data_IF_307954970414
#
_entry.id   IF_307954970414
#
_cell.length_a   1.000
_cell.length_b   1.000
_cell.length_c   1.000
_cell.angle_alpha   90.00
_cell.angle_beta   90.00
_cell.angle_gamma   90.00
#
_symmetry.space_group_name_H-M   'P 1'
#
loop_
_entity.id
_entity.type
_entity.pdbx_description
1 polymer ?
#
# COMPACT_ATOMS: atom_id res chain seq x y z
N UNK A 1 51.82 -37.09 -14.60
CA UNK A 1 50.18 -37.16 -14.14
C UNK A 1 49.73 -35.31 -13.96
N UNK A 2 49.14 -34.60 -14.48
CA UNK A 2 48.48 -33.64 -14.76
C UNK A 2 47.37 -33.52 -13.88
N UNK A 3 47.30 -32.99 -12.99
CA UNK A 3 45.35 -32.86 -11.62
C UNK A 3 44.98 -31.28 -12.84
N UNK A 4 44.19 -31.95 -13.58
CA UNK A 4 43.22 -30.39 -13.73
C UNK A 4 42.31 -30.37 -12.68
N UNK A 5 42.55 -29.52 -11.86
CA UNK A 5 41.82 -28.81 -11.24
C UNK A 5 40.51 -27.97 -12.03
N UNK A 6 39.72 -28.78 -12.05
CA UNK A 6 38.09 -27.83 -12.53
C UNK A 6 38.04 -26.75 -11.45
N UNK A 7 38.53 -24.78 -11.46
CA UNK A 7 37.97 -24.43 -10.77
C UNK A 7 36.05 -24.15 -11.16
N UNK A 8 35.34 -24.03 -10.44
CA UNK A 8 33.66 -24.26 -11.03
C UNK A 8 33.57 -22.40 -10.22
N UNK A 9 33.55 -21.68 -11.88
CA UNK A 9 33.24 -20.32 -11.26
C UNK A 9 31.70 -20.47 -11.27
N UNK A 10 31.27 -20.46 -9.91
CA UNK A 10 29.96 -20.30 -9.84
C UNK A 10 29.50 -18.70 -9.76
N UNK A 11 28.83 -18.61 -10.82
CA UNK A 11 28.08 -17.39 -11.33
C UNK A 11 26.71 -16.97 -10.47
N UNK A 12 27.13 -16.45 -9.08
CA UNK A 12 26.38 -15.98 -8.47
C UNK A 12 25.36 -14.79 -9.51
N UNK A 13 24.19 -15.09 -10.00
CA UNK A 13 23.31 -14.02 -10.22
C UNK A 13 23.29 -13.84 -9.38
N UNK A 14 23.39 -12.46 -8.82
CA UNK A 14 22.56 -11.63 -7.55
C UNK A 14 21.46 -10.86 -8.81
N UNK A 15 20.23 -11.69 -8.75
CA UNK A 15 18.77 -11.03 -10.21
C UNK A 15 18.52 -9.91 -8.29
N UNK A 16 18.61 -8.47 -9.06
CA UNK A 16 18.26 -7.66 -8.64
C UNK A 16 16.35 -7.80 -7.79
N UNK A 17 16.38 -8.29 -6.88
CA UNK A 17 15.17 -8.37 -6.56
C UNK A 17 14.00 -7.29 -6.44
N UNK A 18 13.62 -6.89 -7.09
CA UNK A 18 12.38 -5.52 -7.09
C UNK A 18 11.61 -5.66 -6.27
N UNK A 19 11.70 -5.35 -4.78
CA UNK A 19 10.84 -5.48 -4.06
C UNK A 19 10.08 -4.37 -3.69
N UNK A 20 8.81 -4.00 -3.56
CA UNK A 20 7.45 -2.93 -3.14
C UNK A 20 8.45 -2.95 -1.44
N UNK A 21 8.30 -1.68 -1.21
CA UNK A 21 8.18 -0.94 0.53
C UNK A 21 7.50 -1.55 1.50
N UNK A 22 7.98 -2.47 2.18
CA UNK A 22 7.25 -2.71 2.61
C UNK A 22 7.06 -1.89 4.31
N UNK A 23 6.05 -1.46 4.42
CA UNK A 23 6.24 -0.33 5.92
C UNK A 23 6.87 -1.01 6.81
N UNK A 24 7.34 -0.17 7.93
CA UNK A 24 8.19 -1.08 9.27
C UNK A 24 6.88 -0.83 10.18
N UNK A 25 6.77 -1.97 11.28
CA UNK A 25 5.70 -1.57 12.23
C UNK A 25 6.70 -0.54 13.29
N UNK A 26 5.52 0.08 13.81
CA UNK A 26 6.27 0.93 15.63
C UNK A 26 6.76 -0.23 16.25
N UNK A 27 7.30 0.28 17.31
CA UNK A 27 7.47 -0.77 18.47
C UNK A 27 6.18 -0.66 19.56
N UNK A 28 5.52 0.01 19.47
CA UNK A 28 4.59 0.23 20.27
C UNK A 28 3.39 -0.64 19.58
N UNK A 29 3.43 -0.69 18.48
CA UNK A 29 1.60 -1.23 18.06
C UNK A 29 2.10 -1.32 16.10
N UNK A 30 1.80 -2.55 16.08
CA UNK A 30 2.65 -3.30 14.59
C UNK A 30 1.34 -2.73 13.36
N UNK A 31 0.38 -1.86 13.94
CA UNK A 31 -1.11 -1.35 13.25
C UNK A 31 -0.52 -0.12 12.49
N UNK A 32 0.55 0.60 13.53
CA UNK A 32 1.06 2.13 13.19
C UNK A 32 2.67 1.84 12.91
N UNK A 33 2.49 2.13 11.47
CA UNK A 33 3.63 1.82 10.41
C UNK A 33 4.23 3.17 9.67
N UNK A 34 5.50 2.75 9.40
CA UNK A 34 6.77 3.87 8.90
C UNK A 34 7.15 3.37 7.26
N UNK A 35 7.23 4.62 6.75
CA UNK A 35 8.02 4.29 4.84
C UNK A 35 8.67 5.17 5.01
N UNK A 36 10.09 5.50 4.11
CA UNK A 36 10.67 6.18 3.70
C UNK A 36 10.25 6.70 1.97
N UNK A 37 9.88 7.51 2.12
CA UNK A 37 9.42 8.04 0.24
C UNK A 37 10.42 7.74 -0.29
N UNK A 38 10.57 7.57 -1.51
CA UNK A 38 10.93 6.96 -2.77
C UNK A 38 10.10 6.77 -3.81
N UNK A 39 10.30 7.52 -4.99
CA UNK A 39 9.72 8.43 -6.17
C UNK A 39 9.07 7.04 -7.32
N UNK A 40 10.29 6.53 -6.74
CA UNK A 40 10.64 5.02 -7.65
C UNK A 40 10.22 3.51 -6.89
N UNK A 41 9.49 3.72 -6.06
CA UNK A 41 9.20 2.58 -5.45
C UNK A 41 7.72 2.91 -4.65
N UNK A 42 7.07 1.52 -4.36
CA UNK A 42 5.73 1.11 -4.19
C UNK A 42 5.37 0.98 -3.02
N UNK A 43 4.71 1.17 -2.00
CA UNK A 43 4.04 1.15 -0.92
C UNK A 43 3.29 0.37 -0.59
N UNK A 44 4.05 -1.01 -0.09
CA UNK A 44 2.75 -1.66 0.38
C UNK A 44 1.81 -1.43 1.63
N UNK A 45 0.44 -1.49 0.79
CA UNK A 45 -0.71 -1.13 2.23
C UNK A 45 -1.41 -2.42 2.25
N UNK A 46 -1.74 -2.68 3.65
CA UNK A 46 -2.55 -3.57 3.91
C UNK A 46 -3.48 -3.45 4.71
N UNK A 47 -4.66 -3.60 4.42
CA UNK A 47 -6.17 -3.57 4.81
C UNK A 47 -6.67 -4.48 5.39
N UNK A 48 -8.30 -4.62 5.93
CA UNK A 48 -8.48 -5.65 6.45
C UNK A 48 -10.71 -4.81 6.48
N UNK A 49 -11.54 -6.03 6.09
CA UNK A 49 -12.49 -5.30 5.93
C UNK A 49 -13.22 -4.81 7.30
N UNK A 50 -13.40 -3.49 7.74
CA UNK A 50 -14.43 -2.61 8.26
C UNK A 50 -13.38 -1.87 8.49
N UNK A 51 -12.06 -2.02 8.71
CA UNK A 51 -10.93 -0.74 8.85
C UNK A 51 -10.55 0.18 8.15
N UNK A 52 -10.00 0.88 8.88
CA UNK A 52 -9.55 2.35 7.85
C UNK A 52 -7.80 2.41 8.03
N UNK A 53 -7.33 2.54 6.73
CA UNK A 53 -6.49 3.19 6.66
C UNK A 53 -6.03 4.41 6.55
N UNK A 54 -4.87 4.92 7.42
CA UNK A 54 -4.67 6.34 6.44
C UNK A 54 -3.56 6.65 6.53
N UNK A 55 -3.30 6.72 5.50
CA UNK A 55 -1.71 7.06 4.81
C UNK A 55 -1.45 8.85 5.30
N UNK A 56 -0.24 9.31 5.46
CA UNK A 56 0.07 10.44 6.16
C UNK A 56 1.40 10.73 5.41
N UNK A 57 1.00 12.08 4.70
CA UNK A 57 2.28 12.57 4.22
C UNK A 57 2.68 13.64 5.00
N UNK A 58 3.53 14.65 4.00
CA UNK A 58 4.57 15.75 4.42
C UNK A 58 3.36 16.65 5.01
N UNK A 59 3.74 17.41 6.17
CA UNK A 59 2.81 18.25 6.71
C UNK A 59 2.88 19.54 6.17
N UNK A 60 3.76 20.40 4.97
CA UNK A 60 3.76 20.92 3.96
C UNK A 60 3.04 20.71 2.76
N UNK A 61 2.46 19.36 2.45
CA UNK A 61 1.45 19.13 0.86
C UNK A 61 0.66 19.06 1.31
N UNK A 62 -0.31 19.23 0.28
CA UNK A 62 -1.62 18.90 -0.13
C UNK A 62 -2.08 17.55 -0.54
N UNK A 63 -2.93 16.77 -0.50
CA UNK A 63 -3.38 15.70 -1.61
C UNK A 63 -4.30 15.81 -2.53
N UNK A 64 -4.20 16.05 -3.55
CA UNK A 64 -4.62 16.51 -4.61
C UNK A 64 -6.40 15.45 -5.47
N UNK A 65 -5.47 14.08 -5.50
CA UNK A 65 -5.95 12.97 -5.68
C UNK A 65 -5.71 11.64 -5.48
N UNK A 66 -6.05 10.87 -4.93
CA UNK A 66 -6.00 9.42 -4.51
C UNK A 66 -7.33 8.66 -4.93
N UNK A 67 -6.54 7.54 -6.12
CA UNK A 67 -7.28 7.21 -7.11
C UNK A 67 -6.76 5.65 -7.00
N UNK A 68 -7.84 4.40 -6.30
CA UNK A 68 -7.01 3.34 -6.67
C UNK A 68 -7.88 2.67 -8.31
N UNK A 69 -6.94 1.73 -8.68
CA UNK A 69 -7.41 1.33 -10.05
C UNK A 69 -8.59 0.61 -10.41
N UNK A 70 -8.66 -0.23 -9.01
CA UNK A 70 -9.97 -0.99 -8.83
C UNK A 70 -10.96 0.44 -8.10
N UNK A 71 -11.47 1.29 -8.19
CA UNK A 71 -12.36 2.02 -7.64
C UNK A 71 -13.68 1.42 -6.69
N UNK A 72 -13.98 0.41 -7.36
CA UNK A 72 -15.70 -0.41 -7.41
C UNK A 72 -15.95 -0.56 -5.73
N UNK A 73 -14.39 -1.33 -5.63
CA UNK A 73 -13.77 -2.16 -4.77
C UNK A 73 -13.13 -1.48 -3.64
N UNK A 74 -13.09 -0.02 -3.58
CA UNK A 74 -12.05 0.48 -2.50
C UNK A 74 -12.57 2.04 -2.75
N UNK A 75 -12.70 2.41 -1.35
CA UNK A 75 -13.05 3.87 -0.90
C UNK A 75 -11.60 4.45 -0.53
N UNK A 76 -11.09 5.54 -1.18
CA UNK A 76 -10.16 6.79 -0.70
C UNK A 76 -10.43 8.25 -0.90
N UNK A 77 -10.30 8.74 0.40
CA UNK A 77 -10.87 10.05 0.36
C UNK A 77 -9.96 10.75 1.01
N UNK A 78 -9.23 11.91 0.33
CA UNK A 78 -8.06 12.68 0.92
C UNK A 78 -8.45 13.42 1.71
N UNK A 79 -7.38 14.30 2.76
CA UNK A 79 -8.30 14.59 3.50
C UNK A 79 -6.55 15.57 3.77
N UNK A 80 -6.79 17.26 3.67
CA UNK A 80 -5.46 17.75 3.73
C UNK A 80 -3.66 16.41 3.46
N UNK A 81 -3.37 16.69 4.36
CA UNK A 81 -1.88 15.92 4.01
C UNK A 81 -1.99 14.11 3.84
N UNK A 82 -3.31 13.85 4.18
CA UNK A 82 -3.51 12.74 4.37
C UNK A 82 -5.05 11.97 3.37
N UNK A 83 -4.69 10.76 3.03
CA UNK A 83 -5.60 9.83 2.54
C UNK A 83 -6.10 8.34 3.15
N UNK A 84 -7.27 8.74 3.38
CA UNK A 84 -8.32 7.76 4.37
C UNK A 84 -8.51 6.64 3.33
N UNK A 85 -8.58 5.13 3.49
CA UNK A 85 -8.77 4.04 2.57
C UNK A 85 -9.57 3.20 3.25
N UNK A 86 -10.64 2.28 2.79
CA UNK A 86 -10.80 1.12 3.22
C UNK A 86 -11.74 0.08 1.76
N UNK A 87 -11.30 -0.93 1.88
CA UNK A 87 -11.73 -1.60 1.08
C UNK A 87 -13.17 -1.56 1.26
N UNK A 88 -14.31 -1.81 0.23
CA UNK A 88 -15.61 -1.69 0.12
C UNK A 88 -16.11 -2.84 -0.89
N UNK A 89 -17.75 -3.17 -0.38
CA UNK A 89 -17.99 -4.48 -0.76
C UNK A 89 -18.78 -3.99 -2.10
N UNK A 90 -18.76 -4.91 -2.99
CA UNK A 90 -19.43 -4.87 -4.46
C UNK A 90 -20.67 -5.25 -4.57
N UNK A 91 -21.32 -4.67 -5.09
CA UNK A 91 -23.39 -4.79 -5.58
C UNK A 91 -23.34 -5.19 -6.87
N UNK A 92 -23.65 -6.26 -7.28
CA UNK A 92 -24.11 -6.71 -8.45
C UNK A 92 -26.06 -7.19 -8.25
N UNK A 93 -26.22 -6.79 -9.54
CA UNK A 93 -27.62 -7.48 -9.77
C UNK A 93 -28.06 -8.67 -10.90
N UNK A 94 -28.33 -9.56 -9.59
CA UNK A 94 -28.93 -10.91 -10.55
C UNK A 94 -30.03 -11.03 -10.78
N UNK A 95 -30.25 -11.40 -11.91
CA UNK A 95 -32.00 -11.66 -12.40
C UNK A 95 -32.36 -13.20 -11.66
N UNK A 96 -33.69 -13.10 -10.68
CA UNK A 96 -34.32 -13.64 -9.65
C UNK A 96 -35.09 -14.28 -10.82
N UNK A 97 -35.71 -15.38 -10.04
CA UNK A 97 -36.78 -16.46 -10.95
C UNK A 97 -37.70 -16.33 -11.27
N UNK A 98 -37.95 -15.08 -10.77
CA UNK A 98 -39.53 -13.91 -10.29
C UNK A 98 -39.45 -12.91 -11.60
N UNK A 99 -38.24 -12.96 -12.17
CA UNK A 99 -38.22 -11.90 -13.15
C UNK A 99 -37.67 -10.61 -12.44
N UNK A 100 -37.73 -10.69 -11.33
CA UNK A 100 -37.15 -9.28 -10.36
C UNK A 100 -35.65 -9.45 -9.84
N UNK A 101 -34.95 -8.60 -10.16
CA UNK A 101 -33.39 -8.45 -9.95
C UNK A 101 -33.31 -8.21 -8.19
N UNK A 102 -32.31 -9.24 -7.88
CA UNK A 102 -32.20 -9.62 -6.79
C UNK A 102 -31.05 -8.54 -6.56
N UNK A 103 -30.20 -8.12 -5.39
CA UNK A 103 -28.91 -7.46 -5.53
C UNK A 103 -28.00 -8.74 -4.40
N UNK A 104 -26.69 -9.11 -5.24
CA UNK A 104 -25.98 -9.66 -4.42
C UNK A 104 -25.06 -8.82 -4.06
N UNK A 105 -24.53 -8.73 -2.87
CA UNK A 105 -23.25 -8.80 -2.29
C UNK A 105 -22.14 -9.28 -1.94
N UNK A 106 -21.49 -8.98 -2.52
CA UNK A 106 -19.81 -9.38 -2.83
C UNK A 106 -18.45 -9.01 -1.89
N UNK A 107 -18.61 -9.30 -0.59
CA UNK A 107 -17.49 -8.87 0.54
C UNK A 107 -16.14 -9.06 0.20
N UNK A 108 -15.60 -7.65 0.99
CA UNK A 108 -14.13 -7.90 0.50
C UNK A 108 -13.13 -9.17 0.62
N UNK A 109 -12.52 -9.30 -0.37
CA UNK A 109 -11.67 -11.09 -0.24
C UNK A 109 -10.10 -10.32 -0.58
N UNK A 110 -9.17 -11.29 0.33
CA UNK A 110 -7.66 -11.31 -0.52
C UNK A 110 -7.66 -11.76 -1.91
N UNK A 111 -7.93 -12.58 -2.25
CA UNK A 111 -7.77 -12.82 -3.89
C UNK A 111 -8.26 -12.05 -4.48
N UNK A 112 -9.82 -10.89 -4.81
CA UNK A 112 -10.56 -10.62 -5.68
C UNK A 112 -9.80 -8.93 -5.08
N UNK A 113 -9.86 -8.40 -4.12
CA UNK A 113 -9.80 -7.24 -3.76
C UNK A 113 -7.81 -6.57 -3.77
N UNK A 114 -7.07 -6.52 -4.97
CA UNK A 114 -5.78 -6.08 -4.89
C UNK A 114 -6.23 -5.56 -5.84
N UNK A 115 -5.83 -4.19 -5.93
CA UNK A 115 -5.18 -3.28 -6.78
C UNK A 115 -3.71 -2.09 -6.17
N UNK A 116 -3.64 -0.79 -7.19
CA UNK A 116 -2.62 0.15 -6.84
C UNK A 116 -3.63 1.58 -6.85
N UNK A 117 -3.15 1.74 -6.15
CA UNK A 117 -3.39 3.42 -6.07
C UNK A 117 -2.36 4.46 -6.47
N UNK A 118 -2.72 5.77 -6.72
CA UNK A 118 -1.79 6.67 -7.37
C UNK A 118 -2.19 7.50 -6.49
N UNK A 119 -1.33 8.43 -5.96
CA UNK A 119 -1.82 9.59 -5.12
C UNK A 119 -0.81 10.67 -5.33
N UNK A 120 -1.56 11.75 -5.72
CA UNK A 120 -1.36 12.93 -6.42
C UNK A 120 -0.83 14.06 -4.93
N UNK A 121 -0.25 14.93 -5.09
CA UNK A 121 -0.16 15.74 -3.65
C UNK A 121 0.62 16.79 -4.75
N UNK A 122 0.37 18.56 -3.93
CA UNK A 122 1.18 19.47 -4.22
C UNK A 122 2.74 19.64 -4.52
N UNK A 123 3.17 18.21 -3.97
CA UNK A 123 4.53 17.98 -3.80
C UNK A 123 4.99 16.56 -4.76
N UNK A 124 4.54 15.68 -4.68
CA UNK A 124 4.93 14.47 -5.15
C UNK A 124 3.94 13.41 -5.58
N UNK A 125 4.66 12.42 -5.74
CA UNK A 125 3.36 11.54 -6.45
C UNK A 125 4.15 10.30 -5.86
N UNK A 126 2.85 9.53 -5.03
CA UNK A 126 2.97 7.99 -4.54
C UNK A 126 2.49 7.07 -5.20
N UNK A 127 2.95 6.17 -5.27
CA UNK A 127 2.53 4.38 -5.59
C UNK A 127 2.34 3.45 -4.61
N UNK A 128 1.05 3.38 -4.60
CA UNK A 128 0.74 2.08 -3.52
C UNK A 128 -0.01 1.18 -4.27
N UNK A 129 0.40 -0.11 -3.16
CA UNK A 129 0.05 -1.16 -3.46
C UNK A 129 -1.42 -1.70 -2.64
N UNK A 130 -2.59 -1.34 -2.66
CA UNK A 130 -3.42 -1.98 -1.77
C UNK A 130 -3.97 -3.63 -2.09
N UNK A 131 -3.69 -4.26 -0.63
CA UNK A 131 -4.19 -5.38 -0.17
C UNK A 131 -4.91 -5.82 0.55
N UNK A 132 -5.84 -6.40 0.58
CA UNK A 132 -6.93 -7.05 1.61
C UNK A 132 -6.29 -8.16 2.56
N UNK A 133 -5.94 -7.82 3.90
CA UNK A 133 -6.28 -9.65 4.52
C UNK A 133 -7.83 -9.72 4.76
N UNK A 134 -7.90 -11.52 4.74
CA UNK A 134 -9.44 -11.91 5.17
C UNK A 134 -9.82 -11.68 6.41
N UNK A 135 -11.28 -11.59 6.76
CA UNK A 135 -12.22 -11.09 7.89
C UNK A 135 -11.24 -12.13 8.95
N UNK A 136 -11.36 -13.63 8.61
CA UNK A 136 -10.66 -14.67 9.64
C UNK A 136 -9.43 -14.51 9.79
N UNK A 137 -8.91 -14.16 8.96
CA UNK A 137 -6.99 -13.95 9.42
C UNK A 137 -7.12 -13.44 10.31
N UNK A 138 -5.72 -14.25 11.20
CA UNK A 138 -5.34 -13.18 12.79
C UNK A 138 -4.24 -11.96 12.44
N UNK A 139 -4.08 -11.73 10.96
CA UNK A 139 -3.25 -10.74 11.19
C UNK A 139 -3.78 -9.70 11.04
N UNK A 140 -3.15 -8.78 11.57
CA UNK A 140 -3.81 -7.20 11.79
C UNK A 140 -3.61 -6.35 10.34
N UNK A 141 -4.48 -5.30 10.35
CA UNK A 141 -4.11 -4.31 8.89
C UNK A 141 -2.80 -3.10 9.44
N UNK A 142 -3.03 -2.47 8.68
CA UNK A 142 -2.33 -1.09 8.75
C UNK A 142 -3.38 -0.22 8.77
N UNK A 143 -3.18 0.60 10.65
CA UNK A 143 -4.24 1.64 11.05
C UNK A 143 -3.46 3.17 10.17
N UNK A 144 -2.15 3.36 10.57
CA UNK A 144 -1.83 4.12 9.81
C UNK A 144 -0.31 3.97 9.07
N UNK A 145 0.22 4.32 7.93
CA UNK A 145 1.49 4.79 7.37
C UNK A 145 1.68 6.06 7.06
N UNK A 146 2.67 6.64 7.95
CA UNK A 146 3.26 7.34 7.78
C UNK A 146 4.62 7.44 6.95
N UNK A 147 4.49 8.30 6.14
CA UNK A 147 6.06 8.55 5.09
C UNK A 147 7.12 9.26 5.87
N UNK A 148 8.13 9.20 5.81
CA UNK A 148 9.20 9.74 6.32
C UNK A 148 10.01 10.31 5.14
N UNK A 149 11.20 11.58 5.04
CA UNK A 149 11.60 11.96 4.35
C UNK A 149 13.33 12.90 4.72
N UNK A 150 14.04 11.72 5.01
CA UNK A 150 15.30 11.73 6.14
C UNK A 150 16.07 13.11 5.01
N UNK A 151 16.31 13.24 3.78
CA UNK A 151 16.60 13.93 2.74
C UNK A 151 16.96 15.59 3.55
N UNK A 152 15.45 15.76 2.81
CA UNK A 152 14.62 16.99 3.38
C UNK A 152 15.07 17.47 5.19
N UNK A 153 14.56 16.21 6.37
CA UNK A 153 14.88 16.26 7.61
C UNK A 153 16.04 16.89 8.37
N UNK A 154 17.19 16.22 6.98
CA UNK A 154 18.59 16.96 7.44
C UNK A 154 18.72 18.19 6.75
N UNK A 155 18.00 18.56 5.63
CA UNK A 155 18.34 19.76 5.11
C UNK A 155 17.66 20.84 5.98
N UNK A 156 16.91 20.84 6.48
CA UNK A 156 16.23 21.89 7.52
C UNK A 156 16.87 21.99 8.94
N UNK A 157 17.21 20.94 9.21
CA UNK A 157 18.27 20.85 10.43
C UNK A 157 19.20 21.45 10.26
N UNK A 158 20.12 21.66 9.63
CA UNK A 158 21.05 22.14 8.84
C UNK A 158 20.96 23.65 8.66
N UNK A 159 19.52 23.74 7.94
CA UNK A 159 19.85 25.63 8.18
C UNK A 159 18.84 26.34 9.38
N UNK A 160 18.24 25.56 10.34
CA UNK A 160 18.02 25.93 11.38
C UNK A 160 19.21 25.94 12.75
N UNK A 161 20.63 25.42 12.06
CA UNK A 161 21.49 25.26 12.86
C UNK A 161 22.38 26.50 13.00
#
# INVERSE_FOLDING_TARGET
MKKLTFTALALMMCGAAWAAAIPQASRYDSRVQQVIYNPQNVTVVNTKPGFMTTLVFDNDEAVISAKPGFDEAWEATPDANRVNVRPVALTQGAPGEDGNTTQVVIPPNSRDWHTNMLVVTSKRLYNVELNVIDDKSAQQPAFQVSYRYPGEERDKASREA
#
